data_IF_105497531460
#
_entry.id   IF_105497531460
#
_cell.length_a   1.000
_cell.length_b   1.000
_cell.length_c   1.000
_cell.angle_alpha   90.00
_cell.angle_beta   90.00
_cell.angle_gamma   90.00
#
_symmetry.space_group_name_H-M   'P 1'
#
loop_
_entity.id
_entity.type
_entity.pdbx_description
1 polymer ?
#
# COMPACT_ATOMS: atom_id res chain seq x y z
N UNK A 1 -1.75 -0.37 -20.81
CA UNK A 1 -1.84 -1.84 -19.48
C UNK A 1 -0.85 -1.24 -18.42
N UNK A 2 -1.35 -1.21 -17.33
CA UNK A 2 -1.13 -1.01 -16.16
C UNK A 2 -0.04 -2.24 -15.49
N UNK A 3 1.27 -1.80 -15.28
CA UNK A 3 2.31 -3.64 -14.74
C UNK A 3 2.76 -2.02 -13.34
N UNK A 4 2.53 -2.68 -12.34
CA UNK A 4 2.72 -2.07 -11.13
C UNK A 4 3.93 -3.38 -10.17
N UNK A 5 4.79 -2.30 -10.29
CA UNK A 5 6.06 -2.50 -9.15
C UNK A 5 6.23 -2.38 -7.80
N UNK A 6 6.69 -3.37 -6.89
CA UNK A 6 6.57 -2.75 -5.31
C UNK A 6 8.42 -2.66 -5.39
N UNK A 7 9.06 -1.86 -4.63
CA UNK A 7 10.08 -1.72 -4.16
C UNK A 7 10.22 -1.11 -3.01
N UNK A 8 10.63 -2.36 -2.02
CA UNK A 8 10.97 -2.65 -0.96
C UNK A 8 11.76 -1.90 -0.27
N UNK A 9 12.23 -1.21 0.69
CA UNK A 9 13.41 -0.14 0.88
C UNK A 9 14.36 -1.36 1.50
N UNK A 10 14.11 -2.37 2.52
CA UNK A 10 14.84 -3.33 3.92
C UNK A 10 15.77 -4.01 2.81
N UNK A 11 15.38 -4.70 1.61
CA UNK A 11 16.75 -5.15 0.72
C UNK A 11 17.85 -4.83 0.62
N UNK A 12 17.75 -3.38 0.98
CA UNK A 12 19.24 -2.58 1.12
C UNK A 12 20.35 -3.01 1.98
N UNK A 13 19.77 -3.75 2.90
CA UNK A 13 20.39 -4.45 4.31
C UNK A 13 20.53 -6.38 3.83
N UNK A 14 20.51 -6.48 2.75
CA UNK A 14 20.73 -7.67 2.25
C UNK A 14 22.40 -8.31 2.34
N UNK A 15 22.77 -9.39 2.54
CA UNK A 15 24.26 -9.58 1.53
C UNK A 15 23.95 -9.82 0.59
N UNK A 16 25.09 -10.04 -0.27
CA UNK A 16 25.48 -10.33 -1.49
C UNK A 16 24.25 -10.16 -2.54
N UNK A 17 23.92 -10.93 -3.20
CA UNK A 17 22.78 -11.18 -4.13
C UNK A 17 21.76 -10.94 -3.99
N UNK A 18 21.31 -10.73 -2.48
CA UNK A 18 19.84 -10.60 -2.46
C UNK A 18 19.70 -9.06 -1.67
N UNK A 19 20.85 -8.07 -1.74
CA UNK A 19 20.66 -6.83 -1.79
C UNK A 19 20.47 -6.42 -3.03
N UNK A 20 19.35 -5.26 -3.04
CA UNK A 20 18.80 -4.69 -3.35
C UNK A 20 18.55 -2.89 -3.35
N UNK A 21 18.87 -2.19 -4.25
CA UNK A 21 19.07 -0.93 -4.16
C UNK A 21 18.51 0.35 -5.21
N UNK A 22 17.75 1.47 -4.76
CA UNK A 22 17.30 2.39 -5.88
C UNK A 22 17.93 2.36 -6.84
N UNK A 23 19.32 2.44 -7.28
CA UNK A 23 20.48 2.13 -8.37
C UNK A 23 20.25 0.70 -8.74
N UNK A 24 19.40 -0.14 -8.93
CA UNK A 24 19.22 -1.49 -9.18
C UNK A 24 17.96 -1.37 -9.33
N UNK A 25 16.77 -0.57 -9.56
CA UNK A 25 15.68 -0.23 -10.33
C UNK A 25 15.76 0.10 -11.79
N UNK A 26 15.03 -0.92 -11.96
CA UNK A 26 14.95 -0.56 -14.12
C UNK A 26 12.97 -0.15 -14.07
N UNK A 27 13.23 0.85 -14.60
CA UNK A 27 12.03 1.52 -14.27
C UNK A 27 11.01 1.24 -15.58
N UNK A 28 12.00 1.38 -16.73
CA UNK A 28 11.00 1.07 -17.91
C UNK A 28 10.18 -0.32 -18.19
N UNK A 29 10.43 -1.21 -17.06
CA UNK A 29 9.28 -2.21 -17.10
C UNK A 29 7.86 -2.45 -16.56
N UNK A 30 7.93 -1.56 -15.53
CA UNK A 30 6.68 -0.94 -14.99
C UNK A 30 6.23 0.82 -15.32
N UNK A 31 4.97 0.68 -15.13
CA UNK A 31 3.91 2.38 -15.27
C UNK A 31 4.40 2.54 -14.46
N UNK A 32 4.12 2.32 -13.18
CA UNK A 32 3.70 2.45 -11.73
C UNK A 32 5.30 1.60 -10.99
N UNK A 33 6.00 2.62 -10.10
CA UNK A 33 6.90 1.87 -8.88
C UNK A 33 6.53 2.25 -7.67
N UNK A 34 5.95 1.70 -6.72
CA UNK A 34 5.81 1.77 -5.15
C UNK A 34 6.72 1.39 -4.33
N UNK A 35 7.29 2.89 -3.48
CA UNK A 35 7.85 2.69 -2.29
C UNK A 35 7.24 2.17 -1.40
N UNK A 36 7.81 0.95 -0.80
CA UNK A 36 7.60 0.22 0.30
C UNK A 36 8.17 0.09 1.34
N UNK A 37 8.33 0.77 2.95
CA UNK A 37 7.09 1.61 3.00
C UNK A 37 7.06 2.45 3.91
N UNK A 38 6.49 3.32 3.70
CA UNK A 38 5.56 4.30 5.23
C UNK A 38 5.22 4.14 6.14
N UNK A 39 4.93 4.01 7.13
CA UNK A 39 4.31 3.77 8.24
C UNK A 39 3.25 4.57 9.04
N UNK A 40 2.32 4.45 10.33
CA UNK A 40 1.50 5.34 10.53
C UNK A 40 2.25 5.96 11.79
N UNK A 41 2.28 7.03 12.43
CA UNK A 41 2.65 6.93 13.67
C UNK A 41 1.97 6.91 14.48
N UNK A 42 2.06 6.21 15.78
CA UNK A 42 1.19 5.52 17.08
C UNK A 42 0.99 6.51 17.58
N UNK A 43 1.30 7.84 17.82
CA UNK A 43 0.91 8.73 18.51
C UNK A 43 0.17 9.89 17.47
N UNK A 44 0.37 10.42 16.65
CA UNK A 44 -0.11 11.52 15.82
C UNK A 44 -1.12 10.68 14.83
N UNK A 45 -1.27 9.76 14.27
CA UNK A 45 -1.51 8.96 13.36
C UNK A 45 -1.63 9.80 12.27
N UNK A 46 -0.32 10.11 11.39
CA UNK A 46 -0.16 10.56 9.70
C UNK A 46 1.01 9.75 9.83
N UNK A 47 1.64 10.40 8.44
CA UNK A 47 2.27 9.19 7.85
C UNK A 47 3.55 9.30 8.54
N UNK A 48 5.04 8.30 8.42
CA UNK A 48 5.81 8.50 9.45
C UNK A 48 6.91 8.05 8.67
N UNK A 49 8.09 8.36 8.26
CA UNK A 49 8.93 7.40 7.47
C UNK A 49 9.65 6.44 8.54
N UNK A 50 10.02 5.02 8.31
CA UNK A 50 9.72 3.76 9.24
C UNK A 50 11.12 3.84 9.35
N UNK A 51 12.56 4.06 8.28
CA UNK A 51 13.56 4.05 8.62
C UNK A 51 14.83 5.66 8.04
N UNK A 52 14.23 6.15 8.80
CA UNK A 52 15.15 7.48 8.77
C UNK A 52 16.62 7.50 8.29
N UNK A 53 16.96 6.92 8.75
CA UNK A 53 18.86 6.46 8.30
C UNK A 53 18.64 6.17 6.59
N UNK A 54 17.96 5.55 6.39
CA UNK A 54 18.13 4.73 5.11
C UNK A 54 17.01 5.67 3.92
N UNK A 55 15.75 6.31 4.48
CA UNK A 55 15.22 6.78 3.82
C UNK A 55 15.31 7.94 3.57
N UNK A 56 15.87 8.83 4.56
CA UNK A 56 16.03 10.61 4.63
C UNK A 56 17.76 10.81 4.73
N UNK A 57 18.59 9.95 5.21
CA UNK A 57 20.21 10.75 5.94
C UNK A 57 20.62 9.70 4.38
N UNK A 58 20.56 8.73 4.23
CA UNK A 58 21.35 8.68 3.01
C UNK A 58 20.73 8.83 1.35
N UNK A 59 18.73 9.20 1.78
CA UNK A 59 17.99 9.63 0.74
C UNK A 59 17.77 9.27 0.10
N UNK A 60 17.20 7.69 0.43
CA UNK A 60 16.85 6.87 -0.49
C UNK A 60 15.49 6.96 -1.35
N UNK A 61 14.45 8.02 -0.42
CA UNK A 61 12.79 8.50 -1.25
C UNK A 61 13.54 9.29 -2.02
N UNK A 62 14.47 10.17 -1.67
CA UNK A 62 14.75 11.69 -2.63
C UNK A 62 15.35 10.63 -4.34
N UNK A 63 16.08 9.24 -3.88
CA UNK A 63 16.74 8.75 -5.16
C UNK A 63 15.83 8.23 -5.84
N UNK A 64 14.88 7.65 -5.23
CA UNK A 64 14.05 6.90 -5.66
C UNK A 64 12.31 7.64 -6.48
N UNK A 65 12.63 9.39 -6.13
CA UNK A 65 11.62 10.21 -7.07
C UNK A 65 12.32 10.64 -7.91
N UNK A 66 14.06 11.00 -7.66
CA UNK A 66 14.62 11.59 -8.95
C UNK A 66 14.66 11.07 -10.02
N UNK A 67 14.37 9.26 -9.76
CA UNK A 67 13.99 8.72 -11.24
C UNK A 67 13.29 9.16 -12.18
N UNK A 68 12.24 9.61 -11.69
CA UNK A 68 11.34 10.45 -12.46
C UNK A 68 11.73 11.68 -13.61
N UNK A 69 12.74 12.05 -13.42
CA UNK A 69 13.35 12.63 -14.26
C UNK A 69 13.82 12.17 -15.50
N UNK A 70 14.35 10.70 -15.43
CA UNK A 70 14.96 10.16 -16.43
C UNK A 70 13.74 8.98 -17.26
N UNK A 71 12.57 9.02 -16.37
CA UNK A 71 11.42 8.16 -16.93
C UNK A 71 10.69 8.91 -16.46
N UNK A 72 10.04 10.21 -17.47
CA UNK A 72 8.52 11.05 -17.42
C UNK A 72 7.35 10.06 -17.14
N UNK A 73 7.44 9.14 -18.15
CA UNK A 73 6.08 7.93 -18.47
C UNK A 73 5.88 6.83 -17.17
N UNK A 74 6.73 6.95 -16.32
CA UNK A 74 6.35 6.17 -14.89
C UNK A 74 5.98 7.20 -13.72
N UNK A 75 4.91 6.63 -13.16
CA UNK A 75 4.55 7.08 -11.97
C UNK A 75 5.10 6.40 -10.58
N UNK A 76 5.58 7.58 -9.62
CA UNK A 76 6.28 7.36 -8.32
C UNK A 76 5.32 7.52 -7.72
N UNK A 77 5.00 5.98 -6.39
CA UNK A 77 3.77 6.01 -5.80
C UNK A 77 4.46 6.04 -4.05
N UNK A 78 4.03 5.90 -2.97
CA UNK A 78 4.45 5.74 -2.00
C UNK A 78 3.54 4.66 -1.34
N UNK A 79 3.55 3.31 -1.12
CA UNK A 79 2.76 2.70 0.02
C UNK A 79 2.48 3.16 1.60
N UNK A 80 1.40 3.29 1.91
CA UNK A 80 1.43 3.50 4.17
C UNK A 80 0.78 2.06 4.08
N UNK A 81 1.45 1.25 5.22
CA UNK A 81 1.27 0.21 6.01
C UNK A 81 2.56 -1.30 5.60
N UNK A 82 1.61 -2.20 4.98
CA UNK A 82 2.11 -3.29 4.94
C UNK A 82 1.92 -4.05 6.23
N UNK A 83 2.29 -5.49 6.09
CA UNK A 83 1.84 -6.39 7.35
C UNK A 83 2.02 -5.81 8.61
N UNK A 84 3.51 -5.68 8.92
CA UNK A 84 3.76 -5.53 10.15
C UNK A 84 3.54 -4.01 10.95
N UNK A 85 3.20 -2.79 10.42
CA UNK A 85 2.35 -2.15 10.37
C UNK A 85 0.97 -1.96 11.21
N UNK A 86 0.60 -2.45 9.96
CA UNK A 86 -0.96 -2.99 9.81
C UNK A 86 -1.44 -3.92 10.92
N UNK A 87 -0.84 -5.06 11.42
CA UNK A 87 -1.27 -5.86 12.38
C UNK A 87 -1.17 -5.33 14.11
N UNK A 88 -0.36 -3.81 14.20
CA UNK A 88 -0.90 -3.09 15.34
C UNK A 88 -2.13 -3.05 16.17
N UNK A 89 -2.22 -3.44 17.25
CA UNK A 89 -3.97 -3.83 17.15
C UNK A 89 -4.64 -1.88 17.87
N UNK A 90 -5.94 -1.74 16.80
CA UNK A 90 -6.52 -0.45 17.04
C UNK A 90 -5.72 0.64 16.40
N UNK A 91 -4.49 0.53 15.49
CA UNK A 91 -3.58 1.80 15.16
C UNK A 91 -4.91 2.20 14.15
N UNK A 92 -4.92 1.43 12.99
CA UNK A 92 -5.43 1.78 12.01
C UNK A 92 -7.01 2.32 12.39
N UNK A 93 -7.66 1.29 13.36
CA UNK A 93 -9.20 1.68 13.60
C UNK A 93 -8.99 2.98 14.12
N UNK A 94 -8.27 3.02 15.13
CA UNK A 94 -7.84 4.84 15.89
C UNK A 94 -8.21 5.85 15.04
N UNK A 95 -7.47 5.49 13.65
CA UNK A 95 -7.37 6.68 12.87
C UNK A 95 -9.10 6.69 12.14
N UNK A 96 -9.25 5.31 11.25
CA UNK A 96 -10.48 5.48 10.94
C UNK A 96 -11.54 5.88 11.66
N UNK A 97 -11.99 5.28 12.89
CA UNK A 97 -12.84 5.99 13.63
C UNK A 97 -13.19 7.31 14.10
N UNK A 98 -12.18 8.01 13.60
CA UNK A 98 -12.00 9.69 14.24
C UNK A 98 -11.57 10.79 12.91
N UNK A 99 -12.89 11.47 12.68
CA UNK A 99 -13.01 12.64 11.68
C UNK A 99 -11.89 13.21 11.86
N UNK A 100 -11.53 14.10 12.94
CA UNK A 100 -10.66 14.76 12.92
C UNK A 100 -9.09 14.12 12.76
N UNK A 101 -9.06 13.16 13.21
CA UNK A 101 -7.67 12.05 12.78
C UNK A 101 -7.58 11.94 11.39
N UNK A 102 -8.69 11.54 10.55
CA UNK A 102 -8.61 11.59 9.14
C UNK A 102 -8.48 12.59 8.59
N UNK A 103 -9.44 13.81 8.96
CA UNK A 103 -8.36 15.23 8.12
C UNK A 103 -7.15 15.52 8.97
N UNK A 104 -6.35 15.37 9.99
CA UNK A 104 -4.98 15.44 10.18
C UNK A 104 -4.03 14.54 9.24
N UNK A 105 -4.47 13.50 9.12
CA UNK A 105 -3.82 12.23 8.46
C UNK A 105 -3.98 12.71 6.78
N UNK A 106 -5.03 12.92 6.06
CA UNK A 106 -5.28 13.73 4.87
C UNK A 106 -4.39 14.69 4.71
N UNK A 107 -3.97 15.67 5.20
CA UNK A 107 -3.93 17.18 5.38
C UNK A 107 -1.94 16.78 5.34
N UNK A 108 -1.76 16.03 5.96
CA UNK A 108 0.01 15.35 6.44
C UNK A 108 0.42 14.82 4.88
N UNK A 109 -0.72 13.88 4.45
CA UNK A 109 -0.25 12.96 2.95
C UNK A 109 -0.34 14.11 2.35
N UNK A 110 -1.22 14.86 2.15
CA UNK A 110 -0.73 15.89 0.94
C UNK A 110 0.04 16.65 0.73
N UNK A 111 0.80 16.81 2.32
CA UNK A 111 2.06 17.55 2.46
C UNK A 111 3.46 16.56 2.04
N UNK A 112 3.27 15.59 2.48
CA UNK A 112 3.89 14.35 2.68
C UNK A 112 4.25 14.23 0.75
N UNK A 113 3.46 13.86 0.08
CA UNK A 113 3.82 13.72 -1.09
C UNK A 113 3.99 14.52 -1.84
N UNK A 114 4.09 16.14 -2.00
CA UNK A 114 4.45 17.19 -2.49
C UNK A 114 5.84 17.06 -1.71
N UNK A 115 6.50 17.51 -0.48
CA UNK A 115 7.41 17.55 -0.01
C UNK A 115 8.46 16.68 -0.68
N UNK A 116 7.63 14.61 -1.03
CA UNK A 116 9.14 14.01 -1.40
C UNK A 116 9.04 13.91 -2.64
N UNK A 117 7.87 14.67 -3.59
CA UNK A 117 7.78 14.70 -5.05
C UNK A 117 7.39 13.31 -5.77
N UNK A 118 6.08 12.93 -4.62
CA UNK A 118 5.75 11.29 -5.00
C UNK A 118 4.96 11.59 -6.02
N UNK A 119 4.11 10.93 -7.00
CA UNK A 119 2.90 10.88 -7.69
C UNK A 119 1.58 10.13 -7.14
N UNK A 120 1.51 10.04 -5.99
CA UNK A 120 0.25 9.54 -5.46
C UNK A 120 0.64 8.70 -3.73
N UNK A 121 -0.50 8.14 -3.13
CA UNK A 121 -0.58 7.17 -2.49
C UNK A 121 -1.24 5.62 -2.32
N UNK A 122 -0.18 4.58 -1.97
CA UNK A 122 -1.11 3.62 -1.95
C UNK A 122 -1.23 3.25 -0.40
N UNK A 123 -2.16 2.45 -0.16
CA UNK A 123 -2.91 1.92 0.99
C UNK A 123 -2.57 0.89 1.22
N UNK A 124 -1.96 0.02 2.08
CA UNK A 124 -1.58 -1.24 2.25
C UNK A 124 -2.15 -1.25 3.84
N UNK A 125 -3.52 -1.49 4.27
CA UNK A 125 -3.75 -2.01 5.46
C UNK A 125 -3.77 -3.39 5.16
N UNK A 126 -3.85 -4.19 6.04
CA UNK A 126 -3.91 -5.61 6.15
C UNK A 126 -4.67 -6.21 7.75
N UNK A 127 -5.94 -6.18 7.80
CA UNK A 127 -7.04 -5.74 6.70
C UNK A 127 -8.13 -5.22 7.78
N UNK A 128 -8.99 -4.44 6.85
CA UNK A 128 -9.85 -4.01 7.86
C UNK A 128 -10.79 -4.91 8.48
N UNK A 129 -11.13 -4.54 9.09
CA UNK A 129 -12.09 -5.60 9.82
C UNK A 129 -11.40 -7.48 10.38
N UNK A 130 -10.27 -7.19 10.03
CA UNK A 130 -9.27 -8.66 10.43
C UNK A 130 -8.15 -7.81 11.26
N UNK A 131 -7.33 -8.89 11.42
CA UNK A 131 -6.18 -8.89 12.06
C UNK A 131 -5.55 -7.01 13.13
N UNK A 132 -6.00 -7.52 14.10
CA UNK A 132 -5.82 -5.69 15.01
C UNK A 132 -7.17 -4.91 14.64
N UNK A 133 -8.01 -5.33 13.51
CA UNK A 133 -8.96 -4.32 12.98
C UNK A 133 -10.56 -4.53 13.81
N UNK A 134 -11.61 -3.89 13.64
CA UNK A 134 -12.60 -3.83 14.15
C UNK A 134 -13.78 -4.02 13.04
N UNK A 135 -14.91 -4.15 13.01
CA UNK A 135 -16.14 -3.97 12.19
C UNK A 135 -16.92 -2.48 12.22
N UNK A 136 -16.26 -1.44 12.62
CA UNK A 136 -16.29 -0.18 12.18
C UNK A 136 -15.16 -0.03 11.17
N UNK A 137 -14.25 -0.17 11.02
CA UNK A 137 -12.85 -0.15 10.08
C UNK A 137 -13.51 -0.03 8.10
N UNK A 138 -14.63 -0.87 8.30
CA UNK A 138 -15.13 -0.93 6.55
C UNK A 138 -15.63 0.54 6.38
N UNK A 139 -16.71 0.77 7.07
CA UNK A 139 -16.97 2.37 6.46
C UNK A 139 -16.01 2.91 6.81
N UNK A 140 -15.24 3.16 7.74
CA UNK A 140 -14.17 4.35 8.33
C UNK A 140 -12.93 4.13 6.98
N UNK A 141 -12.70 3.25 6.48
CA UNK A 141 -11.47 2.97 5.45
C UNK A 141 -12.56 3.37 4.28
N UNK A 142 -13.68 3.74 3.84
CA UNK A 142 -14.21 4.19 2.90
C UNK A 142 -14.46 5.54 3.01
N UNK A 143 -14.50 6.15 4.11
CA UNK A 143 -14.59 7.36 4.63
C UNK A 143 -13.32 8.41 4.13
N UNK A 144 -12.26 7.62 4.60
CA UNK A 144 -10.45 7.87 4.68
C UNK A 144 -10.07 8.19 3.02
N UNK A 145 -10.57 6.99 2.30
CA UNK A 145 -10.62 6.96 0.81
C UNK A 145 -11.14 8.23 0.11
N UNK A 146 -12.36 8.31 0.84
CA UNK A 146 -13.22 9.68 0.26
C UNK A 146 -12.20 11.12 0.75
N UNK A 147 -12.23 11.14 2.04
CA UNK A 147 -11.15 12.30 2.33
C UNK A 147 -9.80 12.60 1.25
N UNK A 148 -9.19 11.14 1.39
CA UNK A 148 -8.02 11.31 0.20
C UNK A 148 -8.36 11.97 -1.08
N UNK A 149 -9.24 11.09 -1.69
CA UNK A 149 -9.67 11.37 -2.84
C UNK A 149 -9.83 13.04 -3.33
N UNK A 150 -10.37 13.81 -2.32
CA UNK A 150 -11.31 14.64 -2.60
C UNK A 150 -10.08 15.46 -2.49
N UNK A 151 -9.04 15.34 -1.54
CA UNK A 151 -7.54 16.24 -0.97
C UNK A 151 -7.22 16.53 -2.37
N UNK A 152 -6.65 15.25 -3.06
CA UNK A 152 -5.94 14.90 -4.20
C UNK A 152 -6.65 16.02 -5.60
N UNK A 153 -8.16 15.52 -5.55
CA UNK A 153 -7.94 16.08 -6.69
C UNK A 153 -8.65 17.32 -6.72
N UNK A 154 -8.53 18.00 -5.10
CA UNK A 154 -8.41 19.70 -5.26
C UNK A 154 -6.90 20.38 -5.20
N UNK A 155 -6.04 19.82 -5.84
CA UNK A 155 -4.63 19.77 -5.29
C UNK A 155 -4.63 19.61 -7.13
N UNK A 156 -5.34 19.22 -7.80
CA UNK A 156 -5.14 18.98 -9.46
C UNK A 156 -3.82 18.62 -10.27
N UNK A 157 -3.03 17.97 -9.63
CA UNK A 157 -2.07 17.54 -9.77
C UNK A 157 -1.82 16.09 -10.47
N UNK A 158 -2.95 15.09 -10.40
CA UNK A 158 -2.65 13.73 -10.78
C UNK A 158 -2.33 12.55 -10.47
N UNK A 159 -2.18 13.48 -9.00
CA UNK A 159 -1.87 12.29 -7.94
C UNK A 159 -2.98 10.78 -7.63
N UNK A 160 -2.39 9.87 -8.02
CA UNK A 160 -3.00 8.62 -7.90
C UNK A 160 -3.22 8.05 -6.33
N UNK A 161 -4.35 7.61 -6.28
CA UNK A 161 -4.06 6.96 -5.00
C UNK A 161 -4.90 5.53 -5.16
N UNK A 162 -4.17 4.66 -4.58
CA UNK A 162 -4.63 3.47 -5.47
C UNK A 162 -4.48 2.77 -3.19
N UNK A 163 -4.85 1.29 -3.73
CA UNK A 163 -4.53 0.39 -2.47
C UNK A 163 -4.33 -1.14 -2.54
N UNK A 164 -3.17 -1.50 -1.98
CA UNK A 164 -3.29 -3.12 -1.94
C UNK A 164 -4.55 -3.64 -0.96
N UNK A 165 -5.37 -4.84 -1.65
CA UNK A 165 -6.34 -5.69 -0.51
C UNK A 165 -6.45 -7.00 -1.02
N UNK A 166 -6.76 -7.60 0.32
CA UNK A 166 -6.95 -9.17 0.50
C UNK A 166 -7.77 -9.88 -0.66
N UNK A 167 -6.87 -10.76 -1.54
CA UNK A 167 -7.99 -11.92 -2.06
C UNK A 167 -8.81 -13.00 -1.56
N UNK A 168 -8.61 -12.75 -0.85
CA UNK A 168 -9.56 -14.05 0.18
C UNK A 168 -11.15 -13.33 -0.05
N UNK A 169 -11.73 -13.60 -0.66
CA UNK A 169 -13.34 -13.39 -0.60
C UNK A 169 -14.01 -12.80 0.32
N UNK A 170 -13.76 -14.02 2.00
CA UNK A 170 -14.39 -13.33 2.80
C UNK A 170 -13.72 -11.88 3.42
N UNK A 171 -12.50 -12.24 3.11
CA UNK A 171 -12.06 -10.50 3.66
C UNK A 171 -12.61 -9.57 2.91
N UNK A 172 -12.65 -9.97 1.86
CA UNK A 172 -13.70 -8.41 1.12
C UNK A 172 -14.78 -7.86 1.39
N UNK A 173 -15.78 -9.09 1.52
CA UNK A 173 -17.10 -9.14 1.95
C UNK A 173 -16.90 -8.24 3.60
N UNK A 174 -16.30 -8.82 3.85
CA UNK A 174 -16.14 -8.27 5.87
C UNK A 174 -15.87 -6.46 5.89
N UNK A 175 -14.31 -6.62 5.33
CA UNK A 175 -13.45 -5.64 5.05
C UNK A 175 -13.60 -4.54 3.96
N UNK A 176 -14.41 -4.58 3.01
CA UNK A 176 -14.57 -3.35 1.95
C UNK A 176 -16.07 -3.26 1.47
N UNK A 177 -16.02 -2.51 1.50
CA UNK A 177 -17.47 -1.69 0.40
C UNK A 177 -17.28 -1.37 -0.91
N UNK A 178 -16.86 -2.27 -1.36
CA UNK A 178 -15.95 -2.49 -2.93
C UNK A 178 -16.64 -1.36 -4.28
N UNK A 179 -18.02 -1.49 -3.84
CA UNK A 179 -18.87 -0.71 -4.85
C UNK A 179 -17.95 1.00 -5.08
N UNK A 180 -17.87 1.36 -3.46
CA UNK A 180 -17.72 2.51 -3.32
C UNK A 180 -16.02 2.64 -3.30
N UNK A 181 -15.43 2.13 -3.25
CA UNK A 181 -13.94 2.16 -3.08
C UNK A 181 -13.25 1.78 -3.95
N UNK A 182 -13.99 1.22 -5.24
CA UNK A 182 -13.58 0.97 -6.36
C UNK A 182 -13.76 2.11 -7.11
N UNK A 183 -14.57 3.19 -6.94
CA UNK A 183 -15.19 4.54 -7.56
C UNK A 183 -14.20 5.01 -7.19
N UNK A 184 -13.43 5.23 -6.01
CA UNK A 184 -12.78 6.38 -5.27
C UNK A 184 -11.36 5.92 -5.47
N UNK A 185 -10.84 4.89 -5.91
CA UNK A 185 -9.16 4.35 -6.36
C UNK A 185 -8.88 4.76 -7.59
N UNK A 186 -7.79 4.67 -8.23
CA UNK A 186 -7.29 4.88 -9.81
C UNK A 186 -7.47 3.40 -10.21
N UNK A 187 -6.52 2.76 -8.89
CA UNK A 187 -6.38 0.97 -9.30
C UNK A 187 -6.54 0.36 -7.89
N UNK A 188 -6.86 -0.87 -7.83
CA UNK A 188 -7.04 -1.85 -6.64
C UNK A 188 -5.61 -3.00 -7.31
N UNK A 189 -5.02 -3.07 -6.25
CA UNK A 189 -4.25 -4.32 -6.33
C UNK A 189 -3.94 -5.62 -5.35
N UNK A 190 -4.91 -6.50 -5.94
CA UNK A 190 -5.33 -7.71 -5.34
C UNK A 190 -3.51 -8.39 -5.19
N UNK A 191 -3.85 -8.55 -3.79
CA UNK A 191 -2.70 -9.64 -3.06
C UNK A 191 -3.13 -10.64 -3.46
N UNK A 192 -3.02 -11.35 -4.69
CA UNK A 192 -3.26 -12.93 -5.12
C UNK A 192 -1.76 -13.80 -4.54
N UNK A 193 -1.76 -13.86 -3.80
CA UNK A 193 -0.43 -14.26 -3.19
C UNK A 193 -0.54 -14.86 -1.44
N UNK A 194 0.37 -15.46 -0.83
CA UNK A 194 0.01 -16.06 0.10
C UNK A 194 -0.82 -16.46 0.58
N UNK A 195 -1.60 -17.36 -0.91
CA UNK A 195 -2.76 -18.17 -0.43
C UNK A 195 -2.52 -19.19 0.17
N UNK A 196 -1.21 -20.02 0.48
CA UNK A 196 -0.70 -21.02 0.91
C UNK A 196 0.79 -20.88 1.61
N UNK A 197 1.12 -21.26 2.68
CA UNK A 197 2.33 -20.87 3.59
C UNK A 197 2.50 -22.20 4.49
N UNK A 198 3.90 -21.63 5.35
CA UNK A 198 4.35 -22.41 6.24
C UNK A 198 3.37 -22.62 7.88
N UNK A 199 2.06 -21.91 7.45
CA UNK A 199 0.54 -22.37 8.83
C UNK A 199 -0.23 -23.10 8.14
N UNK A 200 0.29 -24.18 7.50
CA UNK A 200 -0.71 -25.08 6.73
C UNK A 200 0.55 -26.37 7.17
N UNK A 201 0.28 -27.57 6.92
CA UNK A 201 0.54 -28.95 7.09
C UNK A 201 1.03 -29.49 5.94
N UNK A 202 0.26 -28.91 4.46
CA UNK A 202 0.08 -29.60 3.77
C UNK A 202 1.52 -28.64 2.73
N UNK A 203 2.12 -28.83 1.63
CA UNK A 203 3.00 -27.95 0.38
C UNK A 203 2.93 -27.75 -0.67
N UNK A 204 2.64 -26.40 -0.89
CA UNK A 204 1.45 -26.16 -1.99
C UNK A 204 1.98 -24.74 -2.54
N UNK A 205 1.83 -24.18 -3.87
CA UNK A 205 2.24 -22.87 -4.79
C UNK A 205 1.84 -21.98 -4.15
N UNK A 206 1.85 -21.12 -3.22
CA UNK A 206 2.05 -19.60 -2.72
C UNK A 206 0.89 -18.76 -3.16
N UNK A 207 0.91 -18.99 -4.76
CA UNK A 207 0.20 -17.90 -5.56
C UNK A 207 0.07 -18.92 -6.81
N UNK A 208 -0.68 -19.77 -6.83
CA UNK A 208 -1.10 -20.95 -7.71
C UNK A 208 -1.74 -19.89 -8.43
N UNK A 209 -1.84 -20.27 -10.22
CA UNK A 209 -2.82 -19.87 -10.65
C UNK A 209 -4.13 -19.90 -10.89
N UNK A 210 -4.02 -21.91 -10.98
CA UNK A 210 -5.59 -22.77 -11.26
C UNK A 210 -5.29 -23.69 -10.56
N UNK A 211 -6.63 -24.04 -9.63
CA UNK A 211 -6.41 -25.48 -8.40
C UNK A 211 -7.16 -26.53 -8.90
N UNK A 212 -7.64 -27.59 -8.48
CA UNK A 212 -8.42 -28.37 -9.00
C UNK A 212 -9.87 -27.92 -8.57
N UNK A 213 -11.03 -28.68 -9.33
CA UNK A 213 -11.94 -27.54 -9.12
C UNK A 213 -12.71 -27.63 -7.81
N UNK A 214 -13.27 -26.87 -7.03
CA UNK A 214 -13.88 -26.20 -6.01
C UNK A 214 -12.39 -25.98 -4.83
N UNK A 215 -11.08 -25.73 -5.31
CA UNK A 215 -10.40 -24.77 -4.53
C UNK A 215 -10.41 -23.12 -4.73
N UNK A 216 -10.52 -23.03 -3.53
CA UNK A 216 -11.23 -21.26 -3.74
C UNK A 216 -9.30 -20.82 -3.56
N UNK A 217 -8.25 -21.10 -2.72
CA UNK A 217 -7.16 -21.09 -2.58
C UNK A 217 -6.41 -20.58 -4.24
N UNK A 218 -6.56 -19.88 -4.93
CA UNK A 218 -5.89 -19.88 -6.27
C UNK A 218 -5.96 -18.40 -7.23
N UNK A 219 -4.90 -18.00 -7.53
CA UNK A 219 -5.71 -16.81 -8.32
C UNK A 219 -6.83 -16.18 -9.29
N UNK A 220 -6.90 -17.19 -9.95
CA UNK A 220 -8.22 -17.41 -10.55
C UNK A 220 -9.32 -17.01 -10.48
N UNK A 221 -9.80 -18.35 -8.49
CA UNK A 221 -10.61 -17.81 -7.63
C UNK A 221 -11.02 -16.83 -7.03
N UNK A 222 -9.84 -15.76 -6.82
CA UNK A 222 -9.47 -14.17 -5.75
C UNK A 222 -9.84 -13.49 -6.59
#
# INVERSE_FOLDING_TARGET
MRVVCYYPNWPYYRQGEGKYTVEDIEPGICTHIIYSFVVLDPASHVIKIHDDWLDVQLGNIKKFTDLKKSHPGVKFLVALGGWNDSRKPGLYSTLLASPTKRAAFVSHAVAFIEQWGFDGLDLDYEYPVDVGGVQSDKPGFTAWIRELRAAFDAKGLGWELTAAVSASASKVDAGYEVVEVSQLLDAVHLMSYDLHGSWESSVDHHATLYGEPGDALTVDAA
#
